data_IF_956884132934
#
_entry.id   IF_956884132934
#
_cell.length_a   1.000
_cell.length_b   1.000
_cell.length_c   1.000
_cell.angle_alpha   90.00
_cell.angle_beta   90.00
_cell.angle_gamma   90.00
#
_symmetry.space_group_name_H-M   'P 1'
#
loop_
_entity.id
_entity.type
_entity.pdbx_description
1 polymer ?
#
# COMPACT_ATOMS: atom_id res chain seq x y z
N UNK A 1 -31.21 51.02 28.00
CA UNK A 1 -29.65 50.65 27.32
C UNK A 1 -29.43 49.64 27.21
N UNK A 2 -28.83 49.36 25.53
CA UNK A 2 -28.59 48.25 24.92
C UNK A 2 -27.04 48.14 24.90
N UNK A 3 -26.85 46.82 25.76
CA UNK A 3 -25.19 46.41 25.64
C UNK A 3 -24.82 45.33 25.00
N UNK A 4 -24.39 45.34 23.68
CA UNK A 4 -24.25 44.41 23.12
C UNK A 4 -22.70 43.79 23.17
N UNK A 5 -22.15 43.24 23.18
CA UNK A 5 -21.00 42.56 23.54
C UNK A 5 -20.26 41.54 22.50
N UNK A 6 -20.29 42.32 21.71
CA UNK A 6 -19.56 41.54 20.53
C UNK A 6 -18.07 40.92 20.78
N UNK A 7 -18.00 39.78 20.89
CA UNK A 7 -16.95 38.73 21.27
C UNK A 7 -16.39 38.17 19.83
N UNK A 8 -15.21 39.23 19.49
CA UNK A 8 -14.71 38.76 18.33
C UNK A 8 -13.85 37.65 18.42
N UNK A 9 -14.07 36.20 18.09
CA UNK A 9 -13.55 35.18 17.90
C UNK A 9 -12.05 35.40 16.67
N UNK A 10 -11.05 35.83 17.43
CA UNK A 10 -9.71 35.74 16.19
C UNK A 10 -9.37 34.11 16.15
N UNK A 11 -10.40 34.01 15.42
CA UNK A 11 -9.57 32.37 14.61
C UNK A 11 -8.00 32.63 14.26
N UNK A 12 -7.12 32.96 14.62
CA UNK A 12 -5.59 33.17 14.82
C UNK A 12 -5.90 31.47 14.12
N UNK A 13 -5.31 31.43 12.47
CA UNK A 13 -5.07 30.64 11.77
C UNK A 13 -3.47 30.47 11.47
N UNK A 14 -3.11 29.26 12.41
CA UNK A 14 -1.84 29.10 12.24
C UNK A 14 -1.25 28.50 10.55
N UNK A 15 -0.74 29.92 10.79
CA UNK A 15 0.57 29.64 9.17
C UNK A 15 0.85 28.68 9.04
N UNK A 16 0.72 27.79 8.13
CA UNK A 16 1.45 26.51 8.39
C UNK A 16 2.70 26.22 7.47
N UNK A 17 3.88 25.87 8.23
CA UNK A 17 4.75 26.23 7.65
C UNK A 17 5.03 25.66 6.41
N UNK A 18 6.11 26.34 5.31
CA UNK A 18 6.09 25.95 3.97
C UNK A 18 6.78 24.20 3.94
N UNK A 19 6.22 23.03 3.00
CA UNK A 19 6.61 22.24 3.19
C UNK A 19 7.64 21.87 2.29
N UNK A 20 8.72 21.47 2.33
CA UNK A 20 9.50 20.86 0.86
C UNK A 20 8.98 20.11 -0.51
N UNK A 21 9.36 20.43 -1.02
CA UNK A 21 8.38 19.24 -2.62
C UNK A 21 9.55 17.97 -2.34
N UNK A 22 8.71 17.06 -2.70
CA UNK A 22 9.49 15.66 -2.99
C UNK A 22 10.32 15.94 -4.49
N UNK A 23 11.31 15.24 -5.40
CA UNK A 23 11.42 14.91 -6.59
C UNK A 23 10.86 13.72 -7.09
N UNK A 24 11.00 13.44 -8.36
CA UNK A 24 10.62 12.35 -9.41
C UNK A 24 11.62 11.70 -9.28
N UNK A 25 12.56 11.24 -8.03
CA UNK A 25 13.79 10.74 -8.07
C UNK A 25 13.76 8.75 -7.86
N UNK A 26 12.48 8.21 -8.80
CA UNK A 26 12.37 6.95 -8.65
C UNK A 26 13.68 6.28 -9.77
N UNK A 27 14.13 5.23 -9.08
CA UNK A 27 15.41 4.64 -9.78
C UNK A 27 14.97 3.69 -10.85
N UNK A 28 15.79 4.31 -11.78
CA UNK A 28 15.55 3.65 -13.39
C UNK A 28 16.63 2.48 -13.24
N UNK A 29 17.14 1.97 -12.92
CA UNK A 29 18.02 1.05 -12.48
C UNK A 29 19.88 1.68 -13.45
N UNK A 30 21.03 1.35 -13.25
CA UNK A 30 22.11 0.97 -14.01
C UNK A 30 22.39 -0.26 -14.62
N UNK A 31 20.83 -0.88 -15.29
CA UNK A 31 20.68 -2.16 -16.09
C UNK A 31 19.72 -2.27 -16.78
N UNK A 32 20.00 -3.56 -17.71
CA UNK A 32 18.97 -3.54 -18.99
C UNK A 32 17.90 -4.33 -18.41
N UNK A 33 17.20 -4.17 -17.13
CA UNK A 33 15.98 -4.63 -16.51
C UNK A 33 14.74 -3.37 -15.88
N UNK A 34 15.03 -2.24 -16.20
CA UNK A 34 14.12 -1.37 -16.45
C UNK A 34 13.49 -0.72 -17.33
N UNK A 35 12.59 -0.23 -18.09
CA UNK A 35 12.57 0.64 -18.69
C UNK A 35 12.96 1.74 -18.47
N UNK A 36 13.07 2.81 -19.62
CA UNK A 36 13.60 3.73 -19.73
C UNK A 36 13.45 4.99 -18.35
N UNK A 37 11.74 4.75 -17.53
CA UNK A 37 11.41 5.62 -16.62
C UNK A 37 11.75 4.96 -15.39
N UNK A 38 11.84 3.68 -15.13
CA UNK A 38 12.50 2.97 -13.97
C UNK A 38 10.65 2.53 -13.32
N UNK A 39 9.90 2.65 -13.71
CA UNK A 39 8.55 2.72 -13.40
C UNK A 39 7.29 1.44 -14.20
N UNK A 40 8.69 0.74 -14.42
CA UNK A 40 8.28 -0.79 -14.48
C UNK A 40 9.61 -1.63 -14.85
N UNK A 41 8.95 -2.75 -13.78
CA UNK A 41 9.61 -3.83 -13.84
C UNK A 41 9.92 -5.38 -13.95
N UNK A 42 10.24 -6.06 -14.66
CA UNK A 42 9.79 -7.22 -15.29
C UNK A 42 10.58 -8.28 -15.20
N UNK A 43 10.66 -9.14 -14.05
CA UNK A 43 11.44 -10.20 -13.79
C UNK A 43 11.62 -11.33 -12.59
N UNK A 44 12.24 -12.08 -11.99
CA UNK A 44 12.02 -12.91 -10.94
C UNK A 44 13.34 -11.45 -9.84
N UNK A 45 12.84 -11.80 -8.89
CA UNK A 45 12.80 -11.01 -7.66
C UNK A 45 14.14 -10.22 -7.54
N UNK A 46 14.86 -9.55 -8.16
CA UNK A 46 16.40 -9.09 -7.40
C UNK A 46 16.56 -7.57 -8.73
N UNK A 47 16.47 -6.54 -7.84
CA UNK A 47 16.57 -5.04 -8.32
C UNK A 47 16.35 -3.67 -7.54
N UNK A 48 16.77 -2.59 -7.88
CA UNK A 48 16.53 -1.25 -7.29
C UNK A 48 15.97 -0.63 -8.17
N UNK A 49 15.10 -1.36 -9.62
CA UNK A 49 14.01 -0.75 -10.45
C UNK A 49 12.81 -0.55 -9.60
N UNK A 50 12.65 0.82 -9.68
CA UNK A 50 11.24 1.33 -9.29
C UNK A 50 11.02 1.59 -7.99
N UNK A 51 12.49 1.27 -7.02
CA UNK A 51 12.75 2.06 -5.64
C UNK A 51 13.21 3.52 -5.82
N UNK A 52 12.84 3.77 -4.80
CA UNK A 52 13.17 5.46 -4.56
C UNK A 52 14.55 5.38 -3.90
N UNK A 53 15.52 6.07 -4.33
CA UNK A 53 16.89 6.09 -3.83
C UNK A 53 17.20 7.49 -3.39
N UNK A 54 17.89 7.70 -1.97
CA UNK A 54 18.27 8.64 -1.55
C UNK A 54 17.57 10.46 -2.15
N UNK A 55 16.38 10.04 -1.69
CA UNK A 55 14.81 11.04 -2.48
C UNK A 55 14.74 11.16 -1.60
N UNK A 56 13.80 12.42 -1.50
CA UNK A 56 13.31 13.24 -0.23
C UNK A 56 14.26 13.94 0.85
N UNK A 57 15.28 14.24 0.36
CA UNK A 57 16.01 15.00 1.12
C UNK A 57 16.95 13.61 1.96
N UNK A 58 17.35 12.54 1.37
CA UNK A 58 18.15 11.79 1.86
C UNK A 58 17.71 10.37 2.87
N UNK A 59 15.84 10.96 2.57
CA UNK A 59 14.76 10.06 3.55
C UNK A 59 15.00 8.50 3.00
N UNK A 60 15.34 8.15 2.38
CA UNK A 60 15.24 6.83 1.50
C UNK A 60 16.42 5.57 1.08
N UNK A 61 16.58 4.99 1.69
CA UNK A 61 17.38 3.73 1.09
C UNK A 61 17.20 2.71 0.18
N UNK A 62 16.64 2.99 -0.90
CA UNK A 62 16.08 1.40 -1.49
C UNK A 62 14.56 1.49 -1.40
N UNK A 63 13.67 2.53 -0.83
CA UNK A 63 12.26 2.61 -0.64
C UNK A 63 11.60 1.94 -1.46
N UNK A 64 11.02 0.72 -1.23
CA UNK A 64 10.32 0.44 -2.42
C UNK A 64 10.53 -1.14 -2.31
N UNK A 65 12.15 -1.54 -2.51
CA UNK A 65 11.95 -2.46 -3.45
C UNK A 65 12.02 -4.02 -3.14
N UNK A 66 11.41 -4.65 -4.13
CA UNK A 66 10.81 -5.83 -4.21
C UNK A 66 12.12 -6.92 -3.65
N UNK A 67 12.34 -8.23 -2.24
CA UNK A 67 13.29 -8.24 -2.01
C UNK A 67 13.03 -9.90 -2.16
N UNK A 68 11.73 -10.56 -2.29
CA UNK A 68 11.56 -11.70 -2.97
C UNK A 68 10.36 -11.92 -3.55
N UNK A 69 9.80 -12.86 -4.33
CA UNK A 69 9.08 -13.65 -5.30
C UNK A 69 8.59 -15.15 -5.06
N UNK A 70 7.84 -15.83 -4.88
CA UNK A 70 7.96 -17.61 -5.04
C UNK A 70 8.31 -17.71 -6.72
N UNK A 71 8.89 -18.53 -6.73
CA UNK A 71 9.08 -19.73 -8.33
C UNK A 71 7.82 -19.37 -9.11
N UNK A 72 8.12 -19.16 -10.08
CA UNK A 72 7.17 -19.11 -11.08
C UNK A 72 6.68 -17.84 -11.41
N UNK A 73 6.02 -16.95 -10.14
CA UNK A 73 5.67 -16.03 -9.94
C UNK A 73 6.57 -14.06 -10.52
N UNK A 74 5.73 -13.56 -11.24
CA UNK A 74 6.76 -12.51 -11.96
C UNK A 74 6.02 -11.41 -11.12
N UNK A 75 6.93 -10.48 -11.12
CA UNK A 75 6.09 -9.19 -10.42
C UNK A 75 6.63 -8.02 -11.55
N UNK A 76 5.59 -6.78 -11.64
CA UNK A 76 5.69 -5.47 -12.05
C UNK A 76 5.43 -4.49 -11.40
N UNK A 77 6.43 -3.51 -10.98
CA UNK A 77 5.91 -2.24 -10.26
C UNK A 77 5.37 -1.44 -11.15
N UNK A 78 4.61 -0.60 -10.77
CA UNK A 78 4.89 0.68 -11.22
C UNK A 78 4.51 1.72 -10.23
N UNK A 79 5.34 2.98 -10.18
CA UNK A 79 6.00 4.12 -9.00
C UNK A 79 5.35 5.18 -9.77
N UNK A 80 5.03 5.99 -8.50
CA UNK A 80 4.46 7.32 -9.13
C UNK A 80 4.75 8.28 -8.09
N UNK A 81 5.66 9.48 -8.50
CA UNK A 81 5.95 10.51 -7.81
C UNK A 81 4.73 11.73 -8.04
N UNK A 82 3.76 11.83 -6.86
CA UNK A 82 2.66 13.00 -7.05
C UNK A 82 3.45 14.51 -5.96
N UNK A 83 4.53 14.66 -7.15
CA UNK A 83 5.08 15.88 -6.62
C UNK A 83 4.29 17.14 -5.58
N UNK A 84 2.88 17.36 -6.28
CA UNK A 84 2.26 18.27 -5.71
C UNK A 84 1.51 17.56 -4.35
N UNK A 85 1.87 16.75 -4.02
CA UNK A 85 1.34 16.31 -2.75
C UNK A 85 2.26 15.65 -1.94
N UNK A 86 3.46 15.42 -1.90
CA UNK A 86 4.51 15.09 -1.09
C UNK A 86 4.51 13.58 -1.44
N UNK A 87 3.90 12.72 -2.35
CA UNK A 87 3.73 11.58 -1.82
C UNK A 87 3.84 10.54 -2.92
N UNK A 88 4.92 9.35 -2.74
CA UNK A 88 4.90 8.10 -3.47
C UNK A 88 3.62 7.02 -3.95
N UNK A 89 3.57 6.38 -4.74
CA UNK A 89 2.30 5.50 -4.79
C UNK A 89 3.65 4.24 -5.07
N UNK A 90 3.34 3.31 -4.96
CA UNK A 90 3.54 1.96 -5.01
C UNK A 90 2.88 0.78 -5.81
N UNK A 91 2.87 0.73 -7.22
CA UNK A 91 1.70 -0.69 -7.24
C UNK A 91 2.11 -1.82 -7.76
N UNK A 92 2.63 -3.09 -6.93
CA UNK A 92 2.95 -4.14 -7.57
C UNK A 92 2.07 -5.72 -7.69
N UNK A 93 2.33 -5.57 -9.09
CA UNK A 93 1.71 -6.45 -9.75
C UNK A 93 2.44 -7.86 -9.73
N UNK A 94 1.68 -9.01 -8.99
CA UNK A 94 2.46 -10.73 -9.04
C UNK A 94 1.94 -11.31 -10.09
N UNK A 95 2.30 -12.20 -10.83
CA UNK A 95 1.57 -12.83 -11.93
C UNK A 95 1.96 -14.05 -12.18
N UNK A 96 1.08 -15.22 -11.72
CA UNK A 96 1.36 -16.14 -11.99
C UNK A 96 1.41 -17.11 -13.64
N UNK A 97 2.66 -16.99 -13.68
CA UNK A 97 3.47 -17.27 -15.33
C UNK A 97 3.05 -19.14 -15.32
N UNK A 98 3.16 -19.84 -14.27
CA UNK A 98 2.51 -21.10 -14.69
C UNK A 98 1.75 -22.07 -14.92
N UNK A 99 1.08 -23.42 -15.00
CA UNK A 99 0.15 -23.92 -15.26
C UNK A 99 -0.59 -24.26 -13.97
N UNK A 100 0.27 -23.99 -12.99
CA UNK A 100 -0.32 -24.29 -11.72
C UNK A 100 -0.46 -23.49 -10.30
N UNK A 101 -1.34 -23.99 -9.32
CA UNK A 101 -1.62 -22.72 -8.46
C UNK A 101 -0.30 -22.58 -7.60
N UNK A 102 -0.06 -21.63 -7.41
CA UNK A 102 1.33 -21.17 -6.48
C UNK A 102 0.97 -20.46 -5.44
N UNK A 103 1.63 -20.29 -4.03
CA UNK A 103 1.13 -19.63 -3.02
C UNK A 103 2.77 -19.75 -2.45
N UNK A 104 2.83 -18.00 -1.98
CA UNK A 104 3.90 -17.72 -0.85
C UNK A 104 4.06 -16.30 -1.16
N UNK A 105 4.94 -15.93 -0.50
CA UNK A 105 5.20 -14.80 0.21
C UNK A 105 6.06 -13.63 -0.91
N UNK A 106 5.23 -12.82 -1.20
CA UNK A 106 5.87 -11.32 -1.69
C UNK A 106 6.52 -10.57 -0.55
N UNK A 107 7.99 -9.77 -1.18
CA UNK A 107 8.33 -9.25 0.26
C UNK A 107 8.80 -7.61 -0.06
N UNK A 108 8.46 -6.99 0.07
CA UNK A 108 8.49 -5.28 -0.02
C UNK A 108 9.74 -5.12 1.29
N UNK A 109 10.81 -4.01 0.95
CA UNK A 109 11.22 -3.36 1.36
C UNK A 109 10.82 -1.84 1.73
N UNK A 110 11.33 -1.13 2.67
CA UNK A 110 10.97 0.20 2.76
C UNK A 110 11.70 0.76 4.27
N UNK A 111 12.70 1.78 4.01
CA UNK A 111 13.20 2.12 4.96
C UNK A 111 12.48 3.49 5.48
N UNK A 112 12.44 4.48 6.60
CA UNK A 112 11.53 4.78 7.49
C UNK A 112 12.09 6.53 7.99
N UNK A 113 13.47 6.34 7.25
CA UNK A 113 14.58 7.56 7.92
C UNK A 113 16.24 6.66 7.58
N UNK A 114 16.85 7.47 6.97
CA UNK A 114 17.91 6.89 6.32
C UNK A 114 19.04 6.17 7.47
N UNK A 115 18.79 7.22 8.46
CA UNK A 115 20.41 6.99 9.56
C UNK A 115 20.26 5.96 10.69
N UNK A 116 19.20 4.91 10.96
CA UNK A 116 19.20 4.33 12.36
C UNK A 116 18.77 4.95 13.06
N UNK A 117 18.17 6.26 13.55
CA UNK A 117 17.78 6.66 14.67
C UNK A 117 16.85 7.25 14.73
N UNK A 118 15.54 7.41 13.93
CA UNK A 118 13.93 8.02 13.89
C UNK A 118 13.59 7.23 14.75
N UNK A 119 12.31 7.20 15.19
CA UNK A 119 11.12 6.90 16.05
C UNK A 119 9.41 6.33 15.70
N UNK A 120 9.24 5.40 16.11
CA UNK A 120 8.12 5.56 15.61
C UNK A 120 7.11 6.70 15.74
N UNK A 121 6.17 7.67 15.10
CA UNK A 121 5.51 8.32 16.00
C UNK A 121 3.75 7.81 15.84
N UNK A 122 3.28 6.96 15.22
CA UNK A 122 2.14 6.26 15.33
C UNK A 122 1.95 5.43 14.09
N UNK A 123 1.17 4.01 14.55
CA UNK A 123 1.31 2.90 14.13
C UNK A 123 0.06 2.57 13.92
N UNK A 124 -0.64 1.59 13.31
CA UNK A 124 -1.97 0.99 13.47
C UNK A 124 -1.74 -0.07 12.47
N UNK A 125 -2.98 -1.09 11.98
CA UNK A 125 -3.00 -2.38 11.54
C UNK A 125 -2.80 -1.76 9.43
N UNK A 126 -2.63 -0.60 9.47
CA UNK A 126 -2.86 -0.04 8.00
C UNK A 126 -1.66 1.01 7.51
N UNK A 127 -1.16 1.64 8.75
CA UNK A 127 0.03 2.16 8.20
C UNK A 127 1.05 2.28 9.38
N UNK A 128 2.39 2.98 9.14
CA UNK A 128 3.26 3.08 10.10
C UNK A 128 3.92 5.01 9.76
N UNK A 129 3.80 5.91 10.91
CA UNK A 129 4.89 6.59 10.85
C UNK A 129 5.75 7.03 11.52
N UNK A 130 6.93 7.20 11.16
CA UNK A 130 8.43 7.45 11.85
C UNK A 130 8.87 8.76 11.32
N UNK A 131 9.60 9.16 12.44
CA UNK A 131 10.41 10.48 12.84
C UNK A 131 11.65 10.08 12.58
N UNK A 132 12.67 10.93 11.89
CA UNK A 132 14.09 11.34 12.16
C UNK A 132 14.08 12.31 13.32
N UNK A 133 13.96 12.05 14.45
CA UNK A 133 14.12 12.71 15.87
C UNK A 133 14.67 11.93 16.79
N UNK A 134 15.88 12.78 17.37
CA UNK A 134 16.52 11.73 18.75
C UNK A 134 15.60 12.37 20.26
N UNK A 135 15.80 12.17 21.18
CA UNK A 135 15.58 12.43 22.31
C UNK A 135 16.29 13.56 22.99
N UNK A 136 15.40 14.35 22.69
CA UNK A 136 15.74 16.18 22.65
C UNK A 136 16.52 16.75 21.21
N UNK A 137 16.02 15.89 20.42
CA UNK A 137 16.56 16.67 19.23
C UNK A 137 15.66 16.76 17.91
N UNK A 138 15.53 17.57 17.23
CA UNK A 138 14.73 17.02 15.44
C UNK A 138 15.92 16.71 14.86
N UNK A 139 15.19 15.49 13.59
CA UNK A 139 16.24 15.14 12.77
C UNK A 139 16.25 16.09 11.55
N UNK A 140 16.77 15.28 10.47
CA UNK A 140 17.19 16.43 9.20
C UNK A 140 16.13 15.75 8.24
N UNK A 141 15.78 14.55 8.30
CA UNK A 141 15.02 13.62 7.55
C UNK A 141 13.35 13.87 7.46
N UNK A 142 12.67 13.86 6.29
CA UNK A 142 11.05 14.11 6.98
C UNK A 142 10.64 13.15 7.61
N UNK A 143 9.38 13.57 8.10
CA UNK A 143 8.30 12.23 8.67
C UNK A 143 7.62 11.44 7.60
N UNK A 144 8.38 10.29 7.83
CA UNK A 144 7.51 8.72 6.59
C UNK A 144 6.50 8.46 6.99
N UNK A 145 5.36 8.71 6.36
CA UNK A 145 3.90 8.13 6.46
C UNK A 145 3.82 7.16 5.22
N UNK A 146 3.92 5.45 5.70
CA UNK A 146 3.70 4.49 4.96
C UNK A 146 2.57 3.81 5.24
N UNK A 147 1.77 3.86 4.23
CA UNK A 147 0.63 3.23 3.92
C UNK A 147 0.37 2.34 3.30
N UNK A 148 -0.09 0.98 3.79
CA UNK A 148 -0.15 0.25 2.94
C UNK A 148 -1.45 -0.95 2.78
N UNK A 149 -2.46 0.05 3.41
CA UNK A 149 -4.07 -0.98 3.15
C UNK A 149 -5.21 -0.69 3.46
N UNK A 150 -6.55 -0.60 3.67
CA UNK A 150 -7.69 -0.51 4.30
C UNK A 150 -8.41 -1.35 4.41
N UNK A 151 -8.31 -2.59 4.51
CA UNK A 151 -8.99 -3.90 4.55
C UNK A 151 -8.57 -4.90 5.08
N UNK A 152 -9.20 -6.02 5.00
CA UNK A 152 -8.94 -7.37 6.06
C UNK A 152 -8.41 -8.15 5.31
N UNK A 153 -7.99 -7.70 3.39
CA UNK A 153 -6.95 -8.46 3.37
C UNK A 153 -5.18 -8.30 4.20
N UNK A 154 -5.33 -7.25 4.77
CA UNK A 154 -3.62 -6.87 5.34
C UNK A 154 -4.07 -7.34 6.41
N UNK A 155 -4.75 -7.80 7.70
CA UNK A 155 -4.85 -8.70 9.08
C UNK A 155 -4.65 -9.91 8.78
N UNK A 156 -5.12 -10.52 7.15
CA UNK A 156 -5.72 -11.77 6.64
C UNK A 156 -3.95 -12.73 6.24
N UNK A 157 -3.51 -11.64 5.48
CA UNK A 157 -2.41 -12.22 4.48
C UNK A 157 -1.37 -10.88 4.31
N UNK A 158 -0.89 -10.38 5.71
CA UNK A 158 0.40 -9.38 5.59
C UNK A 158 0.82 -9.65 7.04
N UNK A 159 1.96 -9.23 6.53
CA UNK A 159 3.29 -9.60 8.22
C UNK A 159 4.16 -8.24 7.74
N UNK A 160 3.97 -7.46 9.07
CA UNK A 160 5.00 -6.44 9.05
C UNK A 160 6.29 -6.62 9.62
N UNK A 161 7.39 -6.54 9.39
CA UNK A 161 8.61 -6.88 9.89
C UNK A 161 9.10 -5.78 10.13
N UNK A 162 10.44 -5.59 10.65
CA UNK A 162 11.46 -4.90 11.12
C UNK A 162 11.94 -3.65 11.97
N UNK A 163 12.13 -2.35 12.26
CA UNK A 163 11.99 -1.41 13.28
C UNK A 163 11.78 -0.36 12.78
N UNK A 164 11.74 0.64 13.37
CA UNK A 164 11.21 2.04 12.93
C UNK A 164 12.29 2.28 11.99
N UNK A 165 13.07 1.61 11.62
CA UNK A 165 14.03 2.35 10.31
C UNK A 165 13.75 1.59 9.11
N UNK A 166 13.98 0.18 9.21
CA UNK A 166 14.20 -0.75 7.99
C UNK A 166 12.79 -1.62 8.62
N UNK A 167 12.21 -1.70 7.33
CA UNK A 167 10.94 -2.44 7.43
C UNK A 167 10.84 -3.73 5.93
N UNK A 168 10.08 -4.61 6.55
CA UNK A 168 9.51 -5.34 5.15
C UNK A 168 8.10 -5.64 5.76
N UNK A 169 7.43 -5.51 4.44
CA UNK A 169 6.46 -5.46 4.30
C UNK A 169 5.83 -6.65 3.35
N UNK A 170 5.65 -7.86 3.96
CA UNK A 170 4.98 -9.06 2.96
C UNK A 170 4.06 -9.78 3.26
N UNK A 171 3.14 -9.77 1.83
CA UNK A 171 2.10 -10.60 1.70
C UNK A 171 2.24 -12.30 1.13
N UNK A 172 1.86 -12.83 1.83
CA UNK A 172 1.09 -14.35 1.06
C UNK A 172 0.02 -14.08 0.20
N UNK A 173 0.36 -14.95 -1.00
CA UNK A 173 -0.51 -14.25 -2.12
C UNK A 173 -0.61 -16.11 -2.85
N UNK A 174 -1.79 -16.61 -3.02
CA UNK A 174 -2.41 -18.04 -3.44
C UNK A 174 -3.06 -16.77 -4.81
N UNK A 175 -1.98 -17.65 -6.13
CA UNK A 175 -2.53 -17.19 -7.31
C UNK A 175 -2.61 -18.42 -8.20
N UNK A 176 -3.56 -18.55 -9.02
CA UNK A 176 -4.12 -19.67 -10.08
C UNK A 176 -3.32 -19.44 -11.45
N UNK A 177 -3.26 -20.23 -12.29
CA UNK A 177 -2.45 -20.13 -13.48
C UNK A 177 -3.24 -19.31 -14.36
N UNK A 178 -2.04 -18.44 -14.59
CA UNK A 178 -2.34 -16.81 -15.49
C UNK A 178 -3.45 -15.76 -14.58
N UNK A 179 -3.10 -16.03 -13.30
CA UNK A 179 -3.85 -14.91 -12.53
C UNK A 179 -2.67 -13.71 -11.49
N UNK A 180 -3.25 -12.75 -12.14
CA UNK A 180 -2.70 -11.80 -11.54
C UNK A 180 -3.31 -10.97 -10.28
N UNK A 181 -2.28 -10.48 -8.79
CA UNK A 181 -2.95 -9.57 -8.02
C UNK A 181 -2.01 -8.45 -7.70
N UNK A 182 -2.43 -7.60 -7.68
CA UNK A 182 -1.64 -6.43 -6.98
C UNK A 182 -1.17 -6.22 -5.46
N UNK A 183 -0.20 -5.69 -4.88
CA UNK A 183 -0.56 -4.79 -3.81
C UNK A 183 -0.07 -3.17 -4.21
N UNK A 184 -1.16 -2.35 -3.60
CA UNK A 184 -0.35 -1.18 -3.64
C UNK A 184 -0.15 -0.89 -2.35
N UNK A 185 0.69 0.78 -2.60
CA UNK A 185 1.16 1.14 -1.22
C UNK A 185 1.52 2.39 -1.57
N UNK A 186 1.76 3.10 -0.09
CA UNK A 186 2.14 4.94 0.00
C UNK A 186 2.72 5.30 0.39
N UNK A 187 3.66 6.56 0.34
CA UNK A 187 4.72 6.79 1.20
C UNK A 187 4.73 8.42 1.11
N UNK A 188 4.33 8.65 2.37
CA UNK A 188 4.13 10.35 2.07
C UNK A 188 4.97 10.57 3.20
N UNK A 189 5.99 11.78 2.81
CA UNK A 189 6.97 12.74 3.04
C UNK A 189 6.85 14.73 3.60
N UNK A 190 6.46 14.58 4.99
CA UNK A 190 6.43 15.71 5.29
C UNK A 190 7.65 16.04 6.76
N UNK A 191 7.97 17.66 5.51
CA UNK A 191 9.01 18.12 6.24
C UNK A 191 9.23 20.00 5.97
N UNK A 192 9.00 20.55 7.18
CA UNK A 192 8.75 22.01 7.22
C UNK A 192 10.02 22.21 6.33
N UNK A 193 10.94 23.76 5.46
CA UNK A 193 11.54 24.16 4.84
C UNK A 193 12.24 25.04 6.20
N UNK A 194 11.68 25.03 7.50
CA UNK A 194 12.33 25.75 8.69
C UNK A 194 11.98 24.54 9.97
N UNK A 195 13.37 24.10 10.17
CA UNK A 195 13.23 23.26 11.01
C UNK A 195 13.61 23.50 12.66
N UNK A 196 12.74 23.40 13.28
CA UNK A 196 12.79 23.53 14.74
C UNK A 196 11.59 22.61 15.32
N UNK A 197 11.77 22.50 16.86
CA UNK A 197 10.94 21.28 17.35
C UNK A 197 9.31 21.48 17.06
N UNK A 198 9.08 22.92 16.54
CA UNK A 198 7.50 22.68 16.38
C UNK A 198 7.00 22.19 15.06
N UNK A 199 8.04 22.96 14.30
CA UNK A 199 7.94 22.31 12.70
C UNK A 199 7.93 21.15 12.94
N UNK A 200 8.81 20.29 13.31
CA UNK A 200 8.75 18.95 13.49
C UNK A 200 7.79 18.26 14.18
N UNK A 201 6.58 18.63 15.10
CA UNK A 201 5.97 18.14 15.44
C UNK A 201 4.05 18.35 14.75
N UNK A 202 4.64 19.59 14.04
CA UNK A 202 3.48 19.87 13.04
C UNK A 202 3.66 18.71 11.33
N UNK A 203 4.97 18.61 11.11
CA UNK A 203 5.20 17.56 10.48
C UNK A 203 4.42 15.98 10.64
N UNK A 204 4.83 15.94 11.72
CA UNK A 204 4.21 14.12 12.46
C UNK A 204 2.82 14.52 12.32
N UNK A 205 2.32 15.38 12.90
CA UNK A 205 0.86 15.50 12.81
C UNK A 205 -0.12 15.72 11.25
N UNK A 206 1.09 16.21 10.39
CA UNK A 206 0.44 16.07 9.02
C UNK A 206 1.06 14.32 8.26
N UNK A 207 1.59 14.38 9.00
CA UNK A 207 1.92 12.83 8.33
C UNK A 207 1.04 12.20 8.55
N UNK A 208 0.48 11.69 10.56
CA UNK A 208 -0.35 11.03 10.62
C UNK A 208 -1.60 11.05 9.83
N UNK A 209 -2.00 13.16 9.72
CA UNK A 209 -3.35 13.47 9.06
C UNK A 209 -3.21 12.45 7.60
N UNK A 210 -2.38 12.72 6.82
CA UNK A 210 -1.91 12.36 5.61
C UNK A 210 -2.69 10.51 5.74
N UNK A 211 -1.70 9.93 6.68
CA UNK A 211 -1.56 8.65 6.51
C UNK A 211 -3.40 7.84 6.38
N UNK A 212 -4.41 8.49 7.48
CA UNK A 212 -5.43 8.70 8.09
C UNK A 212 -6.25 8.74 6.50
N UNK A 213 -6.26 9.97 6.12
CA UNK A 213 -6.94 9.95 4.82
C UNK A 213 -6.55 9.34 4.00
N UNK A 214 -5.16 8.80 3.87
CA UNK A 214 -4.94 7.63 2.40
C UNK A 214 -6.15 6.33 3.21
N UNK A 215 -5.40 6.16 4.14
CA UNK A 215 -5.88 4.97 4.70
C UNK A 215 -8.30 4.62 4.36
N UNK A 216 -8.29 6.23 4.36
CA UNK A 216 -9.61 6.61 4.72
C UNK A 216 -10.25 7.06 2.93
N UNK A 217 -9.70 7.40 2.06
CA UNK A 217 -9.52 7.52 0.59
C UNK A 217 -8.41 7.43 0.25
N UNK A 218 -7.85 6.11 0.04
CA UNK A 218 -6.97 5.97 -1.43
C UNK A 218 -6.75 6.71 -2.40
N UNK A 219 -5.85 6.78 -2.61
CA UNK A 219 -5.46 8.08 -4.00
C UNK A 219 -5.34 6.81 -5.57
N UNK A 220 -6.27 7.00 -5.82
CA UNK A 220 -6.18 5.65 -6.82
C UNK A 220 -6.14 6.79 -8.49
N UNK A 221 -5.97 7.89 -8.50
CA UNK A 221 -5.63 8.68 -9.55
C UNK A 221 -4.82 8.22 -10.66
N UNK A 222 -5.21 8.26 -11.59
CA UNK A 222 -4.38 7.35 -13.14
C UNK A 222 -4.53 5.86 -13.20
N UNK A 223 -5.09 5.75 -12.24
CA UNK A 223 -5.21 4.05 -12.45
C UNK A 223 -7.05 3.65 -12.95
N UNK A 224 -6.87 2.99 -14.29
CA UNK A 224 -7.58 2.34 -14.72
C UNK A 224 -9.00 0.93 -13.86
N UNK A 225 -10.10 1.05 -14.21
CA UNK A 225 -11.08 -0.25 -13.27
C UNK A 225 -10.84 -1.33 -13.01
N UNK A 226 -9.58 -1.48 -13.93
CA UNK A 226 -9.29 -3.34 -14.21
C UNK A 226 -7.78 -3.05 -13.61
N UNK A 227 -7.27 -2.17 -12.98
CA UNK A 227 -6.17 -1.81 -12.45
C UNK A 227 -6.68 -2.24 -10.73
N UNK A 228 -7.04 -1.50 -10.68
CA UNK A 228 -8.43 -1.28 -9.24
C UNK A 228 -8.82 -2.74 -8.78
N UNK A 229 -9.30 -2.59 -9.54
CA UNK A 229 -9.90 -4.64 -9.23
C UNK A 229 -8.97 -5.46 -9.32
N UNK A 230 -7.93 -5.24 -9.13
CA UNK A 230 -6.46 -5.77 -8.90
C UNK A 230 -5.72 -6.02 -7.73
N UNK A 231 -6.35 -4.64 -7.04
CA UNK A 231 -5.96 -4.53 -5.99
C UNK A 231 -5.99 -5.15 -4.51
N UNK A 232 -5.64 -6.00 -4.00
CA UNK A 232 -6.23 -6.99 -2.91
C UNK A 232 -6.31 -6.13 -2.05
N UNK A 233 -5.23 -5.26 -1.20
CA UNK A 233 -5.42 -4.50 0.44
C UNK A 233 -5.82 -3.21 0.19
N UNK A 234 -6.37 -3.04 -1.08
CA UNK A 234 -7.42 -1.63 -0.85
C UNK A 234 -8.76 -1.51 -1.22
N UNK A 235 -10.05 -0.48 -0.82
CA UNK A 235 -11.18 -1.20 -1.50
C UNK A 235 -12.04 -2.31 -0.95
N UNK A 236 -12.51 -2.74 -1.98
CA UNK A 236 -13.25 -4.36 -1.78
C UNK A 236 -12.41 -5.26 -1.71
N UNK A 237 -10.88 -5.27 -2.13
CA UNK A 237 -10.13 -6.06 -1.81
C UNK A 237 -10.71 -7.32 -3.31
N UNK A 238 -9.18 -8.35 -3.31
CA UNK A 238 -9.65 -9.25 -4.29
C UNK A 238 -9.77 -10.23 -3.31
N UNK A 239 -10.75 -11.19 -3.46
CA UNK A 239 -11.00 -12.60 -3.24
C UNK A 239 -10.07 -13.58 -3.56
N UNK A 240 -8.56 -13.62 -2.70
CA UNK A 240 -7.88 -14.79 -2.60
C UNK A 240 -8.40 -16.06 -2.71
N UNK A 241 -8.19 -17.13 -3.69
CA UNK A 241 -8.78 -18.41 -3.38
C UNK A 241 -8.09 -19.12 -1.99
N UNK A 242 -8.55 -20.01 -1.38
CA UNK A 242 -8.09 -20.65 0.01
C UNK A 242 -6.77 -21.10 -0.54
N UNK A 243 -5.94 -21.26 0.70
CA UNK A 243 -4.66 -21.68 0.18
C UNK A 243 -4.59 -23.45 -1.03
N UNK A 244 -4.02 -23.80 -1.45
CA UNK A 244 -4.19 -25.21 -1.56
C UNK A 244 -4.37 -26.25 -0.53
N UNK A 245 -5.36 -26.90 -0.37
CA UNK A 245 -5.87 -27.53 0.44
C UNK A 245 -6.73 -27.33 1.20
N UNK A 246 -7.56 -25.82 1.43
CA UNK A 246 -9.07 -25.61 1.80
C UNK A 246 -9.98 -25.93 0.54
N UNK A 247 -10.74 -27.08 1.34
CA UNK A 247 -11.99 -27.35 0.57
C UNK A 247 -12.70 -26.48 1.19
N UNK A 248 -12.99 -25.16 0.19
CA UNK A 248 -14.35 -24.69 0.12
C UNK A 248 -15.79 -25.84 0.01
N UNK A 249 -16.04 -26.28 0.75
CA UNK A 249 -17.17 -26.82 0.85
C UNK A 249 -18.07 -26.31 0.00
N UNK A 250 -18.89 -26.99 -0.64
CA UNK A 250 -20.20 -26.01 -1.83
C UNK A 250 -21.01 -25.99 -0.64
N UNK A 251 -21.58 -24.29 -0.37
CA UNK A 251 -22.72 -24.21 0.36
C UNK A 251 -23.96 -25.06 0.61
N UNK A 252 -24.21 -25.21 1.57
CA UNK A 252 -25.61 -26.57 1.24
C UNK A 252 -26.87 -26.02 0.73
N UNK A 253 -26.75 -24.47 0.35
CA UNK A 253 -27.92 -23.64 -0.47
C UNK A 253 -27.67 -24.50 -2.22
N UNK A 254 -26.02 -24.71 -2.66
CA UNK A 254 -26.31 -24.98 -4.19
C UNK A 254 -26.80 -26.55 -4.28
N UNK A 255 -26.56 -27.41 -3.31
CA UNK A 255 -26.69 -29.14 -3.90
C UNK A 255 -28.66 -28.86 -3.06
N UNK A 256 -29.12 -28.31 -2.78
CA UNK A 256 -30.65 -27.73 -2.15
C UNK A 256 -31.55 -27.53 -3.58
N UNK A 257 -30.52 -26.33 -4.37
CA UNK A 257 -31.04 -25.32 -5.26
C UNK A 257 -30.78 -27.13 -6.68
N UNK A 258 -30.00 -27.76 -6.84
CA UNK A 258 -29.68 -28.43 -7.67
C UNK A 258 -30.71 -29.96 -7.66
N UNK A 259 -31.24 -30.47 -6.49
CA UNK A 259 -32.25 -30.92 -5.78
C UNK A 259 -33.39 -30.74 -6.08
N UNK A 260 -33.73 -29.67 -5.57
CA UNK A 260 -35.08 -28.47 -6.15
C UNK A 260 -35.38 -28.92 -7.71
N UNK A 261 -34.19 -28.23 -8.44
CA UNK A 261 -34.17 -28.46 -9.95
C UNK A 261 -34.48 -29.94 -10.20
N UNK A 262 -33.80 -30.76 -10.09
CA UNK A 262 -34.07 -32.53 -10.65
C UNK A 262 -35.33 -32.85 -10.03
N UNK A 263 -35.77 -32.56 -8.94
CA UNK A 263 -37.55 -33.03 -8.73
C UNK A 263 -38.63 -32.30 -9.33
N UNK A 264 -38.49 -30.96 -9.68
CA UNK A 264 -39.34 -30.64 -10.54
C UNK A 264 -39.19 -30.72 -12.37
N UNK A 265 -38.35 -31.09 -12.78
CA UNK A 265 -37.77 -31.39 -13.83
C UNK A 265 -38.47 -32.99 -14.15
N UNK A 266 -38.34 -34.04 -12.76
CA UNK A 266 -39.21 -35.47 -12.86
C UNK A 266 -40.79 -35.36 -12.74
N UNK A 267 -40.97 -34.07 -11.76
CA UNK A 267 -42.74 -34.24 -11.85
C UNK A 267 -43.23 -33.53 -12.95
N UNK A 268 -42.13 -32.77 -13.78
CA UNK A 268 -43.29 -32.13 -15.11
C UNK A 268 -42.66 -33.22 -16.31
N UNK A 269 -42.09 -34.25 -15.94
CA UNK A 269 -42.17 -35.21 -16.77
C UNK A 269 -43.27 -36.51 -17.12
N UNK A 270 -43.20 -36.69 -15.67
CA UNK A 270 -44.51 -37.62 -15.03
C UNK A 270 -45.69 -37.09 -15.88
N UNK A 271 -45.94 -35.50 -15.79
CA UNK A 271 -47.25 -34.85 -16.17
C UNK A 271 -47.93 -35.03 -17.82
N UNK A 272 -46.42 -35.35 -18.51
CA UNK A 272 -46.35 -35.54 -19.96
C UNK A 272 -46.97 -36.95 -20.49
N UNK A 273 -47.03 -37.40 -19.60
CA UNK A 273 -47.01 -39.16 -20.11
C UNK A 273 -48.38 -39.55 -19.70
N UNK A 274 -49.50 -39.05 -19.23
CA UNK A 274 -50.61 -38.90 -19.16
C UNK A 274 -51.31 -38.56 -20.25
#
# INVERSE_FOLDING_TARGET
>A
MLGAALALATTAGAASAQQFTINADVNNGFGAQCDQLGDSYHGTATGKCGSVYDSGRDAFDDYGKITSTPAGVLASRRTEAFLSRNLYRFVDTYYNSTGATITGDVTFFGDLGSDGTGRAVATNEFYRVSSDAFANSFGNDPVVAFVFGNNDFVGEFMTFAGNQHNHTLTATLTLLPGQSVSIMSFAFLARSLTRNPTTQASDEALAVATAQSLVANPFFDGLSADERARIANFGPGVVMPPPAGGTVAPEPGTWALLGTGLLGLAASARRRRV
#
